data_IF_168840887279
#
_entry.id   IF_168840887279
#
_cell.length_a   1.000
_cell.length_b   1.000
_cell.length_c   1.000
_cell.angle_alpha   90.00
_cell.angle_beta   90.00
_cell.angle_gamma   90.00
#
_symmetry.space_group_name_H-M   'P 1'
#
loop_
_entity.id
_entity.type
_entity.pdbx_description
1 polymer ?
#
# COMPACT_ATOMS: atom_id res chain seq x y z
N UNK A 1 -22.80 3.79 -83.23
CA UNK A 1 -23.43 5.18 -82.54
C UNK A 1 -25.12 5.11 -81.83
N UNK A 2 -24.95 5.18 -80.63
CA UNK A 2 -25.52 5.72 -79.87
C UNK A 2 -25.47 5.43 -78.46
N UNK A 3 -24.92 6.68 -77.94
CA UNK A 3 -24.66 6.89 -76.57
C UNK A 3 -24.80 6.67 -75.20
N UNK A 4 -24.71 6.87 -74.25
CA UNK A 4 -24.55 7.35 -72.41
C UNK A 4 -25.85 5.95 -72.00
N UNK A 5 -25.74 6.56 -70.76
CA UNK A 5 -24.81 6.65 -69.49
C UNK A 5 -25.18 5.89 -68.60
N UNK A 6 -24.47 5.34 -67.25
CA UNK A 6 -24.79 5.50 -65.51
C UNK A 6 -26.11 4.47 -65.25
N UNK A 7 -25.80 3.63 -64.02
CA UNK A 7 -25.48 4.28 -62.60
C UNK A 7 -25.27 3.12 -61.48
N UNK A 8 -24.22 3.52 -60.81
CA UNK A 8 -24.04 2.53 -59.87
C UNK A 8 -24.44 2.26 -58.83
N UNK A 9 -25.61 1.65 -58.05
CA UNK A 9 -25.43 1.76 -56.68
C UNK A 9 -25.41 -0.23 -55.73
N UNK A 10 -24.48 -0.24 -55.17
CA UNK A 10 -24.59 -1.79 -54.56
C UNK A 10 -25.10 -0.72 -53.10
N UNK A 11 -26.36 -1.59 -52.78
CA UNK A 11 -26.82 -1.55 -51.63
C UNK A 11 -26.55 -2.23 -50.68
N UNK A 12 -25.40 -2.08 -49.88
CA UNK A 12 -25.44 -2.95 -48.85
C UNK A 12 -25.65 -2.84 -47.18
N UNK A 13 -26.88 -3.62 -47.11
CA UNK A 13 -27.43 -3.53 -45.98
C UNK A 13 -26.38 -3.58 -44.39
N UNK A 14 -26.35 -2.02 -43.95
CA UNK A 14 -25.77 -2.13 -43.08
C UNK A 14 -26.33 -2.49 -41.80
N UNK A 15 -26.00 -3.75 -40.73
CA UNK A 15 -25.81 -3.93 -39.63
C UNK A 15 -25.72 -2.52 -38.47
N UNK A 16 -26.81 -1.98 -38.01
CA UNK A 16 -26.59 -0.74 -36.35
C UNK A 16 -26.47 -2.04 -35.64
N UNK A 17 -24.84 -2.18 -35.34
CA UNK A 17 -24.96 -2.77 -33.99
C UNK A 17 -24.40 -1.73 -32.82
N UNK A 18 -25.40 -0.97 -32.15
CA UNK A 18 -25.05 -0.54 -31.17
C UNK A 18 -24.51 -0.73 -29.96
N UNK A 19 -23.39 -0.60 -29.69
CA UNK A 19 -22.61 -1.37 -28.13
C UNK A 19 -22.34 0.30 -27.83
N UNK A 20 -22.89 0.98 -27.38
CA UNK A 20 -22.20 2.41 -26.31
C UNK A 20 -22.45 2.10 -25.07
N UNK A 21 -21.19 0.98 -24.55
CA UNK A 21 -21.09 0.88 -23.37
C UNK A 21 -19.52 0.87 -22.89
N UNK A 22 -19.52 1.87 -22.92
CA UNK A 22 -18.03 2.21 -22.11
C UNK A 22 -18.14 3.31 -21.68
N UNK A 23 -18.41 3.02 -20.00
CA UNK A 23 -17.74 3.53 -19.13
C UNK A 23 -16.11 3.79 -18.98
N UNK A 24 -15.70 3.87 -19.50
CA UNK A 24 -14.08 4.35 -19.46
C UNK A 24 -13.77 5.43 -18.50
N UNK A 25 -13.81 5.30 -17.23
CA UNK A 25 -12.65 6.20 -16.39
C UNK A 25 -11.91 6.79 -16.89
N UNK A 26 -12.15 7.96 -17.64
CA UNK A 26 -10.58 8.49 -18.58
C UNK A 26 -9.36 8.54 -17.50
N UNK A 27 -8.50 7.41 -17.52
CA UNK A 27 -7.25 7.86 -17.39
C UNK A 27 -7.25 9.27 -17.43
N UNK A 28 -6.54 9.58 -16.47
CA UNK A 28 -5.61 11.34 -16.46
C UNK A 28 -4.90 10.82 -17.93
N UNK A 29 -3.89 11.57 -18.64
CA UNK A 29 -2.92 11.07 -19.68
C UNK A 29 -1.87 11.22 -19.58
N UNK A 30 -1.71 11.18 -17.70
CA UNK A 30 -0.52 11.88 -17.68
C UNK A 30 -0.20 10.81 -16.18
N UNK A 31 0.68 10.31 -15.41
CA UNK A 31 1.14 10.17 -14.29
C UNK A 31 2.50 10.26 -13.80
N UNK A 32 2.45 10.10 -12.59
CA UNK A 32 3.75 9.81 -12.17
C UNK A 32 4.05 8.53 -11.18
N UNK A 33 4.94 8.46 -10.60
CA UNK A 33 5.31 7.12 -9.76
C UNK A 33 5.35 7.41 -8.64
N UNK A 34 5.02 6.05 -7.80
CA UNK A 34 5.00 6.05 -6.52
C UNK A 34 5.94 4.28 -5.85
N UNK A 35 7.06 4.64 -5.04
CA UNK A 35 7.38 3.62 -4.43
C UNK A 35 7.32 3.70 -3.12
N UNK A 36 6.65 2.83 -2.39
CA UNK A 36 6.59 2.65 -0.74
C UNK A 36 7.60 1.66 -0.05
N UNK A 37 8.24 1.60 1.02
CA UNK A 37 9.63 1.31 1.31
C UNK A 37 8.65 0.99 2.79
N UNK A 38 9.01 -0.50 3.74
CA UNK A 38 8.86 -0.87 4.82
C UNK A 38 10.18 -1.23 5.21
N UNK A 39 9.86 -0.62 6.83
CA UNK A 39 11.19 -1.06 7.53
C UNK A 39 10.82 -0.84 9.11
N UNK A 40 11.57 -0.99 10.11
CA UNK A 40 11.55 -1.17 11.63
C UNK A 40 12.20 -0.37 11.86
N UNK A 41 12.14 0.58 13.43
CA UNK A 41 13.14 1.49 14.26
C UNK A 41 13.83 0.13 14.85
N UNK A 42 15.24 0.19 15.23
CA UNK A 42 15.95 -0.58 16.06
C UNK A 42 15.44 -0.52 17.49
N UNK A 43 15.23 -1.68 18.03
CA UNK A 43 14.40 -1.92 19.57
C UNK A 43 14.66 -3.15 20.09
N UNK A 44 15.09 -3.24 21.15
CA UNK A 44 16.09 -4.45 22.14
C UNK A 44 14.86 -5.47 22.77
N UNK A 45 14.83 -6.06 21.95
CA UNK A 45 14.22 -7.30 22.17
C UNK A 45 15.05 -8.95 21.86
N UNK A 46 16.04 -8.66 22.74
CA UNK A 46 16.84 -10.15 22.25
C UNK A 46 16.34 -11.67 22.83
N UNK A 47 15.20 -11.63 23.23
CA UNK A 47 14.37 -12.93 23.42
C UNK A 47 14.03 -13.01 22.09
N UNK A 48 13.08 -12.20 20.99
CA UNK A 48 12.92 -12.94 19.53
C UNK A 48 13.78 -12.79 19.15
N UNK A 49 12.87 -14.06 18.09
CA UNK A 49 14.00 -14.70 16.88
C UNK A 49 13.24 -13.97 15.76
N UNK A 50 11.65 -13.82 15.11
CA UNK A 50 11.43 -13.82 14.11
C UNK A 50 9.96 -12.93 14.64
N UNK A 51 9.65 -11.57 14.02
CA UNK A 51 8.66 -11.19 13.69
C UNK A 51 8.15 -10.74 12.71
N UNK A 52 6.63 -11.79 12.29
CA UNK A 52 6.30 -11.97 10.69
C UNK A 52 4.90 -11.26 10.42
N UNK A 53 4.60 -11.12 9.57
CA UNK A 53 3.34 -9.51 9.04
C UNK A 53 3.29 -10.94 8.00
N UNK A 54 2.15 -9.90 7.19
CA UNK A 54 1.88 -10.41 6.06
C UNK A 54 0.47 -9.21 5.58
N UNK A 55 0.86 -8.71 4.37
CA UNK A 55 -0.09 -7.59 3.98
C UNK A 55 -0.72 -7.52 2.83
N UNK A 56 -1.65 -7.36 2.92
CA UNK A 56 -2.76 -7.78 1.58
C UNK A 56 -2.85 -7.18 0.59
N UNK A 57 -2.71 -5.91 0.96
CA UNK A 57 -3.45 -4.41 0.30
C UNK A 57 -2.46 -3.34 0.69
N UNK A 58 -2.08 -2.60 -0.47
CA UNK A 58 -2.10 -1.01 -0.28
C UNK A 58 -2.67 -0.31 -1.12
N UNK A 59 -3.29 0.70 -0.62
CA UNK A 59 -3.79 1.65 -1.47
C UNK A 59 -3.21 2.99 -1.01
N UNK A 60 -3.50 3.90 -1.82
CA UNK A 60 -3.12 5.23 -2.27
C UNK A 60 -4.34 6.21 -1.81
N UNK A 61 -4.53 6.87 -1.12
CA UNK A 61 -5.91 7.81 -1.11
C UNK A 61 -5.80 9.31 -1.04
N UNK A 62 -7.08 9.36 -2.15
CA UNK A 62 -6.87 10.96 -2.52
C UNK A 62 -7.37 11.85 -1.60
N UNK A 63 -7.40 12.93 -2.19
CA UNK A 63 -8.25 14.05 -0.78
C UNK A 63 -9.42 14.68 -0.68
N UNK A 64 -9.78 14.06 -2.27
CA UNK A 64 -11.90 14.61 -2.63
C UNK A 64 -12.63 14.02 -1.41
N UNK A 65 -12.19 12.55 -1.08
CA UNK A 65 -13.25 11.84 -0.51
C UNK A 65 -12.16 10.61 0.53
N UNK A 66 -13.13 10.30 1.52
CA UNK A 66 -12.65 9.17 2.08
C UNK A 66 -12.63 7.55 1.55
N UNK A 67 -13.44 7.76 0.06
CA UNK A 67 -13.87 6.53 -0.02
C UNK A 67 -13.38 6.60 -1.75
N UNK A 68 -12.08 7.86 -2.14
CA UNK A 68 -11.20 7.99 -3.37
C UNK A 68 -10.12 7.14 -2.76
N UNK A 69 -9.70 6.13 -3.17
CA UNK A 69 -8.35 4.97 -2.60
C UNK A 69 -8.02 4.46 -4.17
N UNK A 70 -6.63 4.74 -4.83
CA UNK A 70 -6.35 3.91 -5.76
C UNK A 70 -5.76 2.95 -5.59
N UNK A 71 -5.99 1.45 -5.86
CA UNK A 71 -5.47 0.38 -5.00
C UNK A 71 -4.04 -0.05 -6.07
N UNK A 72 -3.12 0.07 -5.33
CA UNK A 72 -1.60 0.23 -5.76
C UNK A 72 -1.48 -1.28 -5.84
N UNK A 73 -1.57 -2.42 -5.05
CA UNK A 73 -1.30 -3.88 -4.79
C UNK A 73 -2.52 -4.38 -3.87
N UNK A 74 -3.10 -5.57 -4.24
CA UNK A 74 -3.20 -6.60 -3.60
C UNK A 74 -2.67 -8.20 -3.62
N UNK A 75 -1.88 -8.08 -4.08
CA UNK A 75 -0.42 -9.08 -3.74
C UNK A 75 -0.02 -9.33 -2.42
N UNK A 76 -0.70 -10.30 -1.42
CA UNK A 76 -0.01 -10.34 -0.27
C UNK A 76 1.58 -10.96 0.05
N UNK A 77 2.06 -10.06 0.38
CA UNK A 77 3.49 -9.96 0.90
C UNK A 77 3.59 -10.24 2.50
N UNK A 78 4.76 -11.28 2.45
CA UNK A 78 5.19 -11.69 4.04
C UNK A 78 6.22 -11.01 4.32
N UNK A 79 6.57 -10.41 5.91
CA UNK A 79 7.71 -9.60 5.97
C UNK A 79 8.22 -10.28 6.93
N UNK A 80 8.97 -10.50 7.83
CA UNK A 80 10.27 -10.48 8.77
C UNK A 80 10.70 -9.40 9.22
N UNK A 81 9.88 -8.65 10.13
CA UNK A 81 9.89 -7.16 10.77
C UNK A 81 11.45 -6.99 11.19
N UNK A 82 11.99 -8.22 11.33
CA UNK A 82 13.14 -8.07 12.59
C UNK A 82 14.34 -8.19 11.37
N UNK A 83 13.96 -8.60 9.91
CA UNK A 83 15.07 -8.45 9.07
C UNK A 83 15.40 -7.22 8.53
N UNK A 84 13.72 -6.06 8.52
CA UNK A 84 14.42 -4.89 8.20
C UNK A 84 14.51 -3.46 9.24
N UNK A 85 15.57 -3.75 10.24
CA UNK A 85 16.13 -3.31 10.75
C UNK A 85 17.54 -2.45 10.45
N UNK A 86 18.01 -1.34 11.27
CA UNK A 86 19.47 -1.23 10.95
C UNK A 86 19.47 -0.68 9.80
N UNK A 87 18.12 0.62 8.78
CA UNK A 87 18.94 0.76 7.63
C UNK A 87 18.49 -0.28 6.55
N UNK A 88 18.00 -1.71 6.59
CA UNK A 88 17.33 -2.39 5.55
C UNK A 88 16.01 -2.15 5.32
N UNK A 89 15.77 -2.08 4.07
CA UNK A 89 14.01 -1.86 3.70
C UNK A 89 13.83 -2.79 2.74
N UNK A 90 12.51 -2.94 2.79
CA UNK A 90 12.31 -3.75 1.39
C UNK A 90 10.78 -2.65 0.86
N UNK A 91 10.34 -3.42 -0.11
CA UNK A 91 9.50 -2.57 -1.50
C UNK A 91 8.63 -3.09 -0.86
N UNK A 92 7.44 -2.34 -0.64
CA UNK A 92 5.92 -2.79 0.03
C UNK A 92 5.00 -2.38 -1.45
N UNK A 93 5.50 -1.45 -2.14
CA UNK A 93 4.59 -1.46 -3.11
C UNK A 93 5.49 -0.11 -4.44
N UNK A 94 5.28 -0.70 -5.76
CA UNK A 94 6.09 0.65 -6.68
C UNK A 94 4.79 0.63 -7.84
N UNK A 95 3.98 1.85 -8.05
CA UNK A 95 3.07 1.91 -8.44
C UNK A 95 2.87 3.08 -9.52
N UNK A 96 2.48 3.08 -10.81
CA UNK A 96 1.90 4.29 -11.65
C UNK A 96 0.87 4.76 -11.01
N UNK A 97 0.78 6.84 -10.45
CA UNK A 97 -0.14 7.18 -10.14
C UNK A 97 -0.67 8.25 -10.89
N UNK A 98 -2.30 8.07 -11.48
CA UNK A 98 -2.32 9.56 -12.17
C UNK A 98 -2.49 10.45 -11.42
N UNK A 99 -2.20 11.71 -12.18
CA UNK A 99 -2.66 13.17 -11.65
C UNK A 99 -3.96 13.71 -10.69
N UNK A 100 -3.39 14.19 -9.96
CA UNK A 100 -4.30 14.63 -8.64
C UNK A 100 -3.38 14.70 -7.52
N UNK A 101 -4.33 15.15 -6.11
CA UNK A 101 -4.00 15.02 -4.71
C UNK A 101 -4.58 13.96 -4.14
N UNK A 102 -3.06 13.87 -3.43
CA UNK A 102 -3.22 12.96 -2.04
C UNK A 102 -2.84 13.01 -0.98
N UNK A 103 -3.24 12.57 0.00
CA UNK A 103 -2.56 12.28 1.72
C UNK A 103 -2.39 11.00 2.00
N UNK A 104 -2.37 10.61 1.59
CA UNK A 104 -1.99 9.19 2.81
C UNK A 104 -1.89 7.84 2.10
N UNK A 105 -1.54 6.67 2.77
CA UNK A 105 -1.75 5.03 2.81
C UNK A 105 -2.63 4.73 3.35
N UNK A 106 -3.85 3.64 3.09
CA UNK A 106 -4.20 2.67 3.62
C UNK A 106 -3.51 1.02 3.40
N UNK A 107 -2.92 0.97 4.53
CA UNK A 107 -2.12 -0.50 4.46
C UNK A 107 -3.08 -1.71 5.37
N UNK A 108 -3.51 -2.72 4.79
CA UNK A 108 -4.19 -4.36 5.15
C UNK A 108 -3.69 -5.15 5.50
N UNK A 109 -3.59 -4.90 6.89
CA UNK A 109 -2.55 -6.61 6.94
C UNK A 109 -3.52 -7.69 7.48
N UNK A 110 -2.68 -8.85 7.10
CA UNK A 110 -3.63 -10.00 7.44
C UNK A 110 -3.88 -10.65 9.04
N UNK A 111 -4.63 -11.61 8.59
CA UNK A 111 -4.97 -12.19 9.80
C UNK A 111 -3.69 -13.00 11.03
N UNK A 112 -3.14 -13.17 10.00
CA UNK A 112 -2.30 -14.51 10.29
C UNK A 112 -0.48 -14.13 10.56
N UNK A 113 -0.51 -12.64 11.55
CA UNK A 113 0.60 -12.82 12.20
C UNK A 113 1.43 -13.07 13.58
N UNK A 114 2.61 -13.70 13.62
CA UNK A 114 3.42 -14.23 14.62
C UNK A 114 4.49 -14.32 14.98
N UNK A 115 4.93 -14.21 16.45
CA UNK A 115 6.01 -14.04 16.87
C UNK A 115 6.68 -15.24 17.07
N UNK A 116 8.10 -15.05 16.61
CA UNK A 116 8.65 -16.54 17.19
C UNK A 116 9.97 -15.93 18.09
N UNK A 117 9.86 -16.87 19.25
CA UNK A 117 11.27 -16.42 19.90
C UNK A 117 12.42 -17.76 19.59
N UNK A 118 13.40 -17.38 20.41
CA UNK A 118 14.65 -17.78 20.18
C UNK A 118 14.92 -19.12 20.84
N UNK A 119 14.21 -19.61 21.61
CA UNK A 119 13.95 -21.01 22.39
C UNK A 119 12.81 -21.81 21.64
N UNK A 120 12.31 -21.60 20.42
CA UNK A 120 11.34 -21.91 19.19
C UNK A 120 9.69 -21.82 19.32
N UNK A 121 9.70 -21.14 21.05
CA UNK A 121 7.95 -20.90 21.12
C UNK A 121 7.23 -20.18 20.31
N UNK A 122 6.39 -20.21 19.39
CA UNK A 122 5.67 -19.05 18.70
C UNK A 122 4.13 -18.95 18.96
N UNK A 123 3.89 -17.63 18.95
CA UNK A 123 3.10 -16.73 19.79
C UNK A 123 2.08 -16.37 17.96
N UNK A 124 1.32 -17.15 17.66
CA UNK A 124 -0.12 -16.60 16.79
C UNK A 124 -0.95 -15.44 17.46
N UNK A 125 -1.12 -14.14 16.82
CA UNK A 125 -2.31 -13.32 17.31
C UNK A 125 -3.04 -13.34 16.02
N UNK A 126 -4.36 -12.90 16.65
CA UNK A 126 -5.11 -12.54 15.14
C UNK A 126 -5.10 -11.22 15.45
N UNK A 127 -5.20 -10.51 14.44
CA UNK A 127 -5.60 -9.17 13.78
C UNK A 127 -6.75 -8.69 14.18
N UNK A 128 -6.88 -7.26 14.95
CA UNK A 128 -7.76 -6.65 15.42
C UNK A 128 -9.02 -6.97 14.37
N UNK A 129 -10.24 -6.57 14.28
CA UNK A 129 -11.19 -5.83 14.03
C UNK A 129 -10.84 -4.53 13.08
N UNK A 130 -10.36 -4.07 13.48
CA UNK A 130 -10.01 -2.45 13.43
C UNK A 130 -8.81 -2.50 11.73
N UNK A 131 -8.42 -3.55 12.00
CA UNK A 131 -7.58 -3.54 10.88
C UNK A 131 -7.43 -4.35 10.01
N UNK A 132 -9.18 -4.68 9.47
CA UNK A 132 -9.65 -5.50 8.79
C UNK A 132 -10.05 -4.00 7.81
N UNK A 133 -10.70 -2.80 8.14
CA UNK A 133 -10.57 -1.45 7.05
C UNK A 133 -9.50 -0.74 6.74
N UNK A 134 -8.11 -1.74 7.24
CA UNK A 134 -6.95 -0.98 7.09
C UNK A 134 -6.45 -0.11 7.63
N UNK A 135 -4.74 -0.09 8.36
CA UNK A 135 -4.24 1.25 8.67
C UNK A 135 -4.06 2.39 8.01
N UNK A 136 -4.76 3.78 8.37
CA UNK A 136 -4.27 4.74 7.70
C UNK A 136 -2.62 5.20 8.26
N UNK A 137 -1.84 5.13 6.59
CA UNK A 137 -0.82 6.06 7.13
C UNK A 137 -0.97 7.56 6.70
N UNK A 138 -0.66 8.76 7.28
CA UNK A 138 -0.95 9.53 7.26
C UNK A 138 0.24 10.41 6.15
N UNK A 139 0.52 11.16 5.20
CA UNK A 139 1.22 11.95 4.52
C UNK A 139 0.70 13.07 4.50
N UNK A 140 1.86 13.89 4.39
CA UNK A 140 1.60 15.23 3.69
C UNK A 140 0.67 15.69 2.44
N UNK A 141 0.35 16.49 2.70
CA UNK A 141 -0.96 16.77 1.02
C UNK A 141 0.42 16.97 -0.31
N UNK A 142 0.17 16.40 -1.46
CA UNK A 142 0.95 16.22 -2.26
C UNK A 142 -0.36 16.45 -3.55
N UNK A 143 0.35 16.83 -4.83
CA UNK A 143 0.00 16.39 -6.18
C UNK A 143 1.11 15.81 -6.82
N UNK A 144 0.28 14.99 -8.12
CA UNK A 144 0.95 14.67 -9.15
C UNK A 144 0.31 15.55 -10.42
N UNK A 145 1.32 16.36 -10.67
CA UNK A 145 1.04 17.64 -11.96
C UNK A 145 1.91 17.26 -13.63
N UNK A 146 2.83 16.84 -13.25
CA UNK A 146 3.58 16.44 -14.41
C UNK A 146 3.84 15.10 -14.72
N UNK A 147 4.71 14.67 -16.18
CA UNK A 147 4.93 13.43 -16.27
C UNK A 147 6.18 13.32 -15.71
N UNK A 148 6.65 12.25 -15.35
CA UNK A 148 7.85 11.39 -14.41
C UNK A 148 7.80 12.06 -12.66
N UNK A 149 7.05 12.83 -12.46
CA UNK A 149 6.59 13.00 -10.64
C UNK A 149 6.69 11.68 -10.42
N UNK A 150 7.97 11.40 -9.59
CA UNK A 150 8.79 10.68 -8.31
C UNK A 150 7.82 10.95 -6.96
N UNK A 151 7.52 9.83 -6.78
CA UNK A 151 7.27 9.96 -4.70
C UNK A 151 7.53 8.57 -4.39
N UNK A 152 8.40 9.17 -3.26
CA UNK A 152 9.21 8.01 -2.38
C UNK A 152 8.29 8.37 -1.01
N UNK A 153 7.66 6.89 -0.55
CA UNK A 153 7.51 7.26 0.94
C UNK A 153 7.94 5.97 1.57
N UNK A 154 8.78 6.44 2.90
CA UNK A 154 9.49 5.21 3.77
C UNK A 154 8.64 5.40 4.95
N UNK A 155 7.52 3.50 5.29
CA UNK A 155 6.88 3.53 6.60
C UNK A 155 7.58 2.74 7.50
N UNK A 156 7.65 3.06 8.58
CA UNK A 156 8.22 2.10 9.88
C UNK A 156 7.00 1.72 10.45
N UNK A 157 7.12 0.21 10.25
CA UNK A 157 5.70 -0.52 11.09
C UNK A 157 6.87 -0.88 12.19
N UNK A 158 6.42 -0.33 13.24
CA UNK A 158 6.96 -0.19 14.37
C UNK A 158 7.05 -1.24 15.44
N UNK A 159 7.61 -2.35 15.58
CA UNK A 159 7.68 -3.97 15.94
C UNK A 159 7.69 -3.79 17.46
N UNK A 160 8.02 -2.78 18.30
CA UNK A 160 7.85 -2.69 19.53
C UNK A 160 6.52 -2.42 20.23
N UNK A 161 6.04 -1.45 19.40
CA UNK A 161 4.37 -1.08 19.56
C UNK A 161 3.31 -2.03 18.71
N UNK A 162 3.77 -2.37 17.89
CA UNK A 162 2.81 -3.51 17.43
C UNK A 162 2.39 -4.56 18.08
N UNK A 163 3.81 -5.59 18.43
CA UNK A 163 3.75 -6.54 19.40
C UNK A 163 3.58 -6.30 21.34
N UNK A 164 2.90 -5.92 21.88
CA UNK A 164 2.78 -5.97 22.73
C UNK A 164 3.19 -7.12 23.90
N UNK A 165 4.09 -7.32 24.43
CA UNK A 165 4.41 -8.50 25.43
C UNK A 165 3.33 -8.75 26.56
N UNK A 166 2.80 -9.70 26.70
CA UNK A 166 1.80 -10.19 27.59
C UNK A 166 2.56 -11.40 28.68
N UNK A 167 2.90 -11.24 30.17
CA UNK A 167 3.25 -11.98 30.91
C UNK A 167 4.50 -10.83 31.12
N UNK A 168 5.82 -11.57 31.64
CA UNK A 168 7.29 -11.19 32.27
C UNK A 168 7.87 -12.59 31.95
N UNK A 169 9.28 -12.05 31.17
CA UNK A 169 10.14 -13.16 30.92
C UNK A 169 11.20 -13.51 32.08
N UNK A 170 10.94 -12.89 33.38
CA UNK A 170 12.13 -12.72 34.15
C UNK A 170 11.37 -12.90 35.06
N UNK A 171 9.94 -13.93 35.31
CA UNK A 171 8.67 -15.12 36.31
C UNK A 171 9.10 -15.99 35.97
N UNK A 172 8.77 -17.06 36.71
CA UNK A 172 8.51 -18.18 36.71
C UNK A 172 7.14 -18.57 35.77
N UNK A 173 6.19 -17.50 35.79
CA UNK A 173 5.22 -17.30 35.14
C UNK A 173 5.40 -16.98 33.27
N UNK A 174 6.37 -16.41 32.96
CA UNK A 174 6.86 -16.44 31.44
C UNK A 174 6.50 -15.37 30.63
N UNK A 175 6.46 -15.36 29.55
CA UNK A 175 5.81 -14.94 28.47
C UNK A 175 4.57 -15.78 28.47
N UNK A 176 3.25 -14.94 28.46
CA UNK A 176 2.08 -15.66 27.98
C UNK A 176 1.25 -15.30 26.97
N UNK A 177 2.15 -14.54 26.01
CA UNK A 177 1.36 -14.40 24.33
C UNK A 177 2.16 -12.40 24.18
N UNK A 178 1.88 -12.33 22.93
CA UNK A 178 1.81 -11.21 22.86
C UNK A 178 0.35 -10.54 22.08
N UNK A 179 0.15 -9.48 22.28
CA UNK A 179 -0.86 -8.42 21.93
C UNK A 179 -0.95 -7.79 20.50
N UNK A 180 -1.35 -7.76 19.27
CA UNK A 180 -1.02 -7.56 18.21
C UNK A 180 -2.13 -6.19 18.38
N UNK A 181 -1.35 -4.89 17.71
CA UNK A 181 -1.40 -3.34 18.19
C UNK A 181 -1.15 -3.27 16.71
N UNK A 182 -0.87 -3.37 15.42
CA UNK A 182 -0.12 -2.70 14.43
C UNK A 182 0.14 -1.00 14.57
N UNK A 183 1.06 -0.76 14.73
CA UNK A 183 1.81 0.40 14.52
C UNK A 183 2.09 1.11 13.16
N UNK A 184 1.99 1.63 12.69
CA UNK A 184 2.51 1.94 11.58
C UNK A 184 2.70 3.69 10.53
N UNK A 185 3.51 4.21 10.52
CA UNK A 185 3.46 5.26 10.16
C UNK A 185 4.49 6.00 8.95
N UNK A 186 4.25 7.11 8.68
CA UNK A 186 5.60 7.61 7.32
C UNK A 186 6.64 8.05 8.34
N UNK A 187 7.56 7.26 7.58
CA UNK A 187 8.93 7.89 8.80
C UNK A 187 9.52 9.26 7.63
N UNK A 188 9.55 8.96 6.50
CA UNK A 188 9.93 9.89 5.33
C UNK A 188 8.76 9.96 4.23
N UNK A 189 8.91 11.13 3.57
CA UNK A 189 8.02 11.30 2.14
C UNK A 189 9.56 12.69 1.28
N UNK A 190 9.10 12.12 0.03
CA UNK A 190 10.05 12.64 -1.02
C UNK A 190 9.00 12.91 -2.24
N UNK A 191 9.13 14.04 -2.43
CA UNK A 191 8.24 14.34 -4.00
C UNK A 191 9.85 14.52 -4.92
N UNK A 192 9.72 14.31 -5.70
CA UNK A 192 11.15 14.33 -6.93
C UNK A 192 12.50 14.70 -6.39
N UNK A 193 12.31 13.69 -4.80
CA UNK A 193 13.27 14.10 -4.03
C UNK A 193 13.56 15.07 -3.39
N UNK A 194 12.51 15.74 -3.12
CA UNK A 194 12.46 16.98 -1.89
C UNK A 194 11.80 16.51 -1.01
N UNK A 195 11.84 16.76 0.18
CA UNK A 195 11.80 16.22 1.42
C UNK A 195 10.36 17.77 1.44
N UNK A 196 9.21 17.14 2.17
CA UNK A 196 8.51 18.44 2.53
C UNK A 196 8.78 19.20 3.31
N UNK A 197 8.65 20.98 3.49
CA UNK A 197 8.20 22.05 4.44
C UNK A 197 7.62 21.64 5.59
N UNK A 198 8.83 20.75 6.76
CA UNK A 198 7.85 20.54 7.88
C UNK A 198 7.26 22.15 8.51
N UNK A 199 7.25 23.10 8.10
CA UNK A 199 7.95 24.47 8.81
C UNK A 199 5.86 25.18 8.79
N UNK A 200 5.22 24.88 9.47
CA UNK A 200 3.86 25.14 10.05
C UNK A 200 3.68 25.62 10.95
#
# INVERSE_FOLDING_TARGET
MRASLTLSITFALGAAVLIAACDTNSVSEGSGEITVFIKDEPFPFDLVDSTVVSINRVELIGQDTTENFLLMTDIAQTFNLLDLRDGVMDTLANFPIPFGVYKGLRIVVDENAYVRLKNGDIFRMKTPSGTTSGIKVHLPDFEIGDFGDEVEVIVDFNVEKSFVLQGNANTPAGIKGFLFKPVVKAESFHLNGVEPDTTG
#
